data_IF_055895679598
#
_entry.id   IF_055895679598
#
_cell.length_a   1.000
_cell.length_b   1.000
_cell.length_c   1.000
_cell.angle_alpha   90.00
_cell.angle_beta   90.00
_cell.angle_gamma   90.00
#
_symmetry.space_group_name_H-M   'P 1'
#
loop_
_entity.id
_entity.type
_entity.pdbx_description
1 polymer ?
#
# COMPACT_ATOMS: atom_id res chain seq x y z
N UNK A 1 17.99 2.88 15.38
CA UNK A 1 17.15 3.76 15.00
C UNK A 1 16.25 2.35 14.46
N UNK A 2 14.64 2.72 14.64
CA UNK A 2 14.46 1.85 14.19
C UNK A 2 13.62 1.82 12.96
N UNK A 3 13.79 0.01 11.86
CA UNK A 3 13.28 0.62 10.76
C UNK A 3 11.96 0.92 10.57
N UNK A 4 11.45 1.53 9.81
CA UNK A 4 9.93 2.43 9.41
C UNK A 4 9.64 0.97 8.16
N UNK A 5 8.90 0.18 8.89
CA UNK A 5 7.97 -0.66 7.80
C UNK A 5 7.06 -0.10 7.57
N UNK A 6 7.11 -0.86 6.03
CA UNK A 6 5.84 -0.59 4.73
C UNK A 6 5.20 -2.02 4.67
N UNK A 7 4.02 -1.74 4.89
CA UNK A 7 3.10 -3.10 4.83
C UNK A 7 2.91 -3.02 3.09
N UNK A 8 2.42 -4.08 3.10
CA UNK A 8 2.42 -4.25 1.57
C UNK A 8 1.71 -5.69 0.54
N UNK A 9 -0.11 -5.06 0.79
CA UNK A 9 -0.98 -6.20 0.58
C UNK A 9 -1.14 -6.08 -1.03
N UNK A 10 -0.81 -7.75 -1.62
CA UNK A 10 -0.79 -7.81 -3.19
C UNK A 10 -1.12 -9.35 -3.15
N UNK A 11 -2.22 -9.54 -4.55
CA UNK A 11 -2.93 -10.64 -4.36
C UNK A 11 -2.54 -11.39 -5.70
N UNK A 12 -1.60 -11.09 -6.31
CA UNK A 12 -0.38 -11.71 -7.57
C UNK A 12 0.07 -12.59 -7.09
N UNK A 13 -0.31 -13.60 -6.15
CA UNK A 13 0.53 -14.79 -5.41
C UNK A 13 1.67 -14.62 -5.32
N UNK A 14 2.30 -13.09 -5.71
CA UNK A 14 3.95 -12.86 -5.46
C UNK A 14 4.42 -12.82 -6.44
N UNK A 15 3.77 -12.69 -7.38
CA UNK A 15 4.62 -12.36 -8.89
C UNK A 15 4.92 -11.16 -8.47
N UNK A 16 4.86 -9.82 -7.77
CA UNK A 16 5.38 -8.60 -7.32
C UNK A 16 6.58 -8.80 -6.05
N UNK A 17 6.37 -9.88 -5.64
CA UNK A 17 7.34 -10.04 -4.16
C UNK A 17 9.46 -9.48 -4.70
N UNK A 18 9.56 -10.03 -5.84
CA UNK A 18 10.98 -9.43 -6.03
C UNK A 18 11.09 -8.02 -5.89
N UNK A 19 10.01 -7.25 -7.15
CA UNK A 19 10.19 -5.77 -6.88
C UNK A 19 9.94 -4.90 -5.18
N UNK A 20 9.39 -5.41 -4.53
CA UNK A 20 8.94 -5.12 -3.31
C UNK A 20 10.18 -5.33 -2.04
N UNK A 21 10.93 -6.43 -2.89
CA UNK A 21 12.00 -6.36 -1.68
C UNK A 21 13.36 -5.39 -2.02
N UNK A 22 13.15 -4.90 -3.42
CA UNK A 22 13.86 -3.42 -3.51
C UNK A 22 13.56 -2.85 -3.09
N UNK A 23 12.49 -2.55 -2.54
CA UNK A 23 12.40 -1.29 -1.19
C UNK A 23 12.56 -1.32 0.21
N UNK A 24 13.58 -3.03 0.04
CA UNK A 24 14.12 -2.72 1.79
C UNK A 24 15.54 -2.32 2.27
N UNK A 25 16.06 -1.80 2.72
CA UNK A 25 17.43 -1.08 2.63
C UNK A 25 17.54 -0.76 4.43
N UNK A 26 18.78 -0.14 4.62
CA UNK A 26 19.03 0.40 6.21
C UNK A 26 18.05 1.19 6.58
N UNK A 27 16.86 1.69 6.23
CA UNK A 27 16.07 2.59 6.40
C UNK A 27 14.31 1.72 6.85
N UNK A 28 14.19 1.14 5.64
CA UNK A 28 12.93 0.55 4.76
C UNK A 28 13.11 -1.17 5.53
N UNK A 29 11.95 -1.63 5.71
CA UNK A 29 11.50 -3.24 5.83
C UNK A 29 10.37 -3.34 5.53
N UNK A 30 10.13 -4.47 4.59
CA UNK A 30 9.38 -4.80 3.91
C UNK A 30 8.26 -6.45 4.38
N UNK A 31 7.02 -5.55 5.21
CA UNK A 31 5.86 -7.01 5.30
C UNK A 31 5.09 -7.08 4.30
N UNK A 32 5.08 -7.98 3.74
CA UNK A 32 4.30 -8.34 2.50
C UNK A 32 3.66 -9.20 2.60
N UNK A 33 2.37 -9.35 2.35
CA UNK A 33 0.60 -9.94 2.74
C UNK A 33 0.11 -10.35 1.31
N UNK A 34 -0.25 -11.42 1.48
CA UNK A 34 -1.37 -11.89 0.10
C UNK A 34 -2.78 -11.98 0.57
N UNK A 35 -3.03 -10.74 1.39
CA UNK A 35 -4.34 -11.16 1.93
C UNK A 35 -4.68 -9.33 3.33
N UNK A 36 -5.58 -8.75 3.08
CA UNK A 36 -5.69 -7.71 3.88
C UNK A 36 -6.07 -8.23 5.04
N UNK A 37 -6.68 -9.21 5.78
CA UNK A 37 -6.92 -10.23 6.61
C UNK A 37 -5.53 -10.39 7.50
N UNK A 38 -4.78 -10.99 6.72
CA UNK A 38 -3.52 -11.32 7.64
C UNK A 38 -2.64 -9.86 7.52
N UNK A 39 -2.86 -9.19 7.13
CA UNK A 39 -2.00 -7.44 7.39
C UNK A 39 -2.44 -7.08 8.28
N UNK A 40 -3.66 -7.10 8.91
CA UNK A 40 -4.55 -6.56 9.76
C UNK A 40 -4.57 -6.96 11.20
N UNK A 41 -4.07 -8.61 11.12
CA UNK A 41 -4.26 -9.38 12.61
C UNK A 41 -2.36 -9.43 12.61
N UNK A 42 -1.65 -8.65 11.44
CA UNK A 42 0.03 -8.53 12.06
C UNK A 42 0.21 -7.56 12.77
N UNK A 43 0.82 -7.84 14.24
CA UNK A 43 1.20 -7.16 15.55
C UNK A 43 1.91 -5.64 15.27
N UNK A 44 3.09 -5.84 14.58
CA UNK A 44 3.74 -4.44 13.90
C UNK A 44 3.11 -3.41 13.53
N UNK A 45 3.42 -2.71 13.57
CA UNK A 45 2.75 -0.94 13.26
C UNK A 45 3.33 -0.63 12.39
N UNK A 46 2.66 -0.27 10.74
CA UNK A 46 3.00 -0.12 9.41
C UNK A 46 3.62 1.49 9.66
N UNK A 47 4.58 2.28 9.19
CA UNK A 47 4.31 3.48 8.77
C UNK A 47 3.99 4.21 7.66
N UNK A 48 4.04 2.57 6.83
CA UNK A 48 3.26 3.10 5.29
C UNK A 48 2.57 1.68 5.01
N UNK A 49 1.04 1.90 4.69
CA UNK A 49 0.73 0.80 3.61
C UNK A 49 0.71 0.95 2.04
N UNK A 50 0.28 -0.04 1.78
CA UNK A 50 0.67 -0.10 -0.04
C UNK A 50 -0.49 -1.07 -0.27
N UNK A 51 -1.23 -1.09 -0.82
CA UNK A 51 -2.31 -2.00 -1.84
C UNK A 51 -2.29 -1.62 -2.86
N UNK A 52 -1.63 -3.17 -3.41
CA UNK A 52 -1.51 -3.16 -5.16
C UNK A 52 -2.70 -4.71 -5.43
N UNK A 53 -3.82 -4.00 -5.18
CA UNK A 53 -5.07 -5.21 -5.53
C UNK A 53 -5.91 -4.03 -5.74
N UNK A 54 -6.94 -5.32 -6.71
CA UNK A 54 -7.93 -4.46 -7.35
C UNK A 54 -8.86 -4.31 -6.14
N UNK A 55 -9.42 -2.44 -5.54
CA UNK A 55 -10.34 -2.04 -5.28
C UNK A 55 -11.40 -1.82 -6.08
N UNK A 56 -12.14 -2.41 -6.16
CA UNK A 56 -13.65 -2.22 -6.97
C UNK A 56 -14.89 -0.96 -5.94
N UNK A 57 -15.54 -0.27 -6.43
CA UNK A 57 -16.99 0.42 -5.32
C UNK A 57 -16.30 0.40 -4.12
N UNK A 58 -17.61 -0.43 -3.06
CA UNK A 58 -17.76 -0.38 -1.73
C UNK A 58 -16.33 -1.25 -1.33
N UNK A 59 -16.00 -1.87 -2.38
CA UNK A 59 -15.12 -2.82 -0.99
C UNK A 59 -13.83 -2.08 -0.89
N UNK A 60 -13.13 -1.82 -1.78
CA UNK A 60 -12.14 -0.45 -1.70
C UNK A 60 -12.15 0.46 -0.98
N UNK A 61 -13.39 1.00 -0.45
CA UNK A 61 -13.82 1.69 0.59
C UNK A 61 -13.50 1.44 1.94
N UNK A 62 -14.16 -0.11 2.05
CA UNK A 62 -14.07 -0.62 3.51
C UNK A 62 -12.84 -1.46 4.02
N UNK A 63 -11.97 -1.83 2.67
CA UNK A 63 -10.15 -2.08 2.63
C UNK A 63 -10.07 -0.60 3.59
N UNK A 64 -9.88 0.31 3.30
CA UNK A 64 -8.70 1.80 3.40
C UNK A 64 -9.66 2.26 4.66
N UNK A 65 -10.93 1.88 5.27
CA UNK A 65 -11.26 1.99 6.62
C UNK A 65 -10.70 0.99 7.79
N UNK A 66 -10.40 -0.09 7.73
CA UNK A 66 -10.31 -1.35 7.98
C UNK A 66 -8.63 -0.75 8.47
N UNK A 67 -7.85 -0.19 7.36
CA UNK A 67 -6.44 0.21 7.47
C UNK A 67 -6.33 1.80 8.34
N UNK A 68 -7.21 2.32 8.16
CA UNK A 68 -7.52 3.66 8.57
C UNK A 68 -6.75 3.64 9.91
N UNK A 69 -7.67 2.23 10.64
CA UNK A 69 -6.99 2.02 12.27
C UNK A 69 -5.93 2.26 12.90
N UNK A 70 -4.94 1.67 11.88
CA UNK A 70 -3.49 1.64 11.94
C UNK A 70 -2.95 3.21 11.96
N UNK A 71 -3.59 3.71 11.90
CA UNK A 71 -3.00 5.30 11.90
C UNK A 71 -1.92 5.65 11.09
N UNK A 72 -1.43 5.16 9.61
CA UNK A 72 -0.52 5.03 8.57
C UNK A 72 -1.21 5.76 7.57
N UNK A 73 -0.34 6.23 6.61
CA UNK A 73 -0.22 6.82 5.38
C UNK A 73 -0.97 5.62 4.55
N UNK A 74 -1.61 5.37 3.88
CA UNK A 74 -2.25 4.72 2.46
C UNK A 74 -1.74 5.24 1.41
N UNK A 75 -1.27 3.92 0.46
CA UNK A 75 -0.61 4.43 -1.04
C UNK A 75 -1.25 3.70 -1.61
N UNK A 76 -2.57 3.34 -3.07
CA UNK A 76 -3.32 2.77 -3.46
C UNK A 76 -2.66 2.34 -5.10
N UNK A 77 -2.04 1.76 -5.27
CA UNK A 77 -1.72 1.26 -6.97
C UNK A 77 -2.70 0.43 -7.40
N UNK A 78 -2.54 1.63 -8.61
CA UNK A 78 -4.17 1.03 -9.20
C UNK A 78 -4.00 0.78 -10.71
N UNK A 79 -4.19 -0.09 -11.71
CA UNK A 79 -3.98 -0.27 -12.54
C UNK A 79 -4.84 0.39 -13.54
N UNK A 80 -5.67 1.37 -13.30
CA UNK A 80 -6.60 2.15 -14.53
C UNK A 80 -6.18 3.70 -14.15
N UNK A 81 -5.01 3.73 -12.81
CA UNK A 81 -4.39 4.99 -12.61
C UNK A 81 -5.91 5.83 -11.70
N UNK A 82 -5.72 6.93 -11.27
CA UNK A 82 -6.53 7.48 -10.80
C UNK A 82 -8.27 7.80 -11.41
N UNK A 83 -8.19 7.47 -12.38
CA UNK A 83 -8.96 8.06 -13.15
C UNK A 83 -10.42 7.09 -12.62
N UNK A 84 -10.34 5.69 -12.81
CA UNK A 84 -11.47 5.03 -12.58
C UNK A 84 -11.65 4.79 -11.29
N UNK A 85 -11.08 4.86 -9.89
CA UNK A 85 -11.23 4.97 -8.66
C UNK A 85 -12.67 5.49 -8.30
N UNK A 86 -13.54 4.82 -7.54
CA UNK A 86 -14.75 5.29 -6.90
C UNK A 86 -14.24 6.73 -6.24
N UNK A 87 -15.68 7.72 -6.12
CA UNK A 87 -15.04 9.44 -5.88
C UNK A 87 -14.57 9.44 -4.70
N UNK A 88 -15.80 8.25 -3.76
CA UNK A 88 -15.19 8.01 -2.41
C UNK A 88 -13.84 8.05 -2.29
N UNK A 89 -13.09 6.97 -2.91
CA UNK A 89 -11.65 6.52 -2.86
C UNK A 89 -10.91 7.98 -3.00
N UNK A 90 -10.84 8.71 -4.24
CA UNK A 90 -10.49 9.77 -4.55
C UNK A 90 -10.87 10.65 -3.45
N UNK A 91 -12.19 11.18 -2.39
CA UNK A 91 -12.05 11.96 -1.11
C UNK A 91 -11.61 11.69 0.07
N UNK A 92 -10.93 10.49 -0.18
CA UNK A 92 -10.20 9.63 1.30
C UNK A 92 -8.57 10.62 1.02
N UNK A 93 -8.01 10.83 2.19
CA UNK A 93 -6.71 11.17 2.20
C UNK A 93 -5.88 10.15 2.04
N UNK A 94 -5.91 9.21 0.89
CA UNK A 94 -5.07 8.38 0.18
C UNK A 94 -4.33 8.69 -1.09
N UNK A 95 -3.07 8.13 -1.31
CA UNK A 95 -1.95 8.50 -2.14
C UNK A 95 -2.95 7.41 -3.76
N UNK A 96 -2.79 7.89 -4.76
CA UNK A 96 -2.72 6.32 -5.75
C UNK A 96 -1.60 6.99 -6.94
N UNK A 97 -0.91 5.71 -7.21
CA UNK A 97 0.33 5.09 -7.72
C UNK A 97 -0.40 4.75 -9.04
N UNK A 98 -0.17 4.55 -10.36
CA UNK A 98 -0.04 3.69 -10.92
C UNK A 98 0.34 2.00 -11.12
N UNK A 99 -0.44 0.99 -11.11
CA UNK A 99 0.07 -0.07 -10.63
C UNK A 99 1.33 -0.82 -12.13
N UNK A 100 2.53 -0.79 -11.21
CA UNK A 100 3.44 -1.30 -12.49
C UNK A 100 4.54 -0.49 -12.51
N UNK A 101 3.95 0.96 -12.15
CA UNK A 101 4.90 2.22 -11.64
C UNK A 101 5.96 2.22 -11.12
N UNK A 102 7.07 1.29 -10.81
CA UNK A 102 7.76 0.93 -9.55
C UNK A 102 8.34 2.31 -9.56
N UNK A 103 9.18 3.48 -10.21
CA UNK A 103 9.56 4.39 -10.12
C UNK A 103 8.64 5.40 -9.40
N UNK A 104 7.22 5.70 -9.97
CA UNK A 104 6.14 6.45 -8.90
C UNK A 104 5.87 6.31 -8.04
N UNK A 105 6.04 4.99 -7.50
CA UNK A 105 6.02 4.45 -6.06
C UNK A 105 7.17 4.38 -5.32
N UNK A 106 8.11 4.45 -5.74
CA UNK A 106 9.62 4.64 -5.12
C UNK A 106 9.97 6.15 -4.85
N UNK A 107 9.54 7.00 -5.66
CA UNK A 107 9.10 8.66 -5.26
C UNK A 107 8.44 8.54 -4.38
N UNK A 108 7.21 8.66 -4.24
CA UNK A 108 5.74 8.72 -3.14
C UNK A 108 6.22 7.72 -2.11
N UNK A 109 6.78 6.82 -1.74
CA UNK A 109 7.07 6.23 -0.68
C UNK A 109 8.45 7.55 0.38
N UNK A 110 9.50 7.80 -0.62
CA UNK A 110 10.47 8.79 -0.21
C UNK A 110 9.29 10.07 0.27
N UNK A 111 8.44 10.74 -0.30
CA UNK A 111 8.30 11.89 -0.24
C UNK A 111 7.45 11.96 1.50
N UNK A 112 6.74 10.45 1.57
CA UNK A 112 5.67 9.90 2.63
C UNK A 112 6.33 9.91 3.95
N UNK A 113 7.44 9.19 3.70
CA UNK A 113 7.88 8.73 4.77
C UNK A 113 9.47 9.23 5.01
N UNK A 114 10.07 10.30 3.72
CA UNK A 114 11.48 10.90 4.47
C UNK A 114 11.24 12.24 4.81
#
# INVERSE_FOLDING_TARGET
MTSKNIFIVDDSNGQNRPYYKELENETFTVSAFSSVEDALKNANKPQLIILDLKLNGDDGVKIIEKFKTKNAPIIVCSGWGKDKLSFQLWASDVTVVKSGDHRDLKLTIKEILE
#
